data_IF_102836100364
#
_entry.id   IF_102836100364
#
_cell.length_a   1.000
_cell.length_b   1.000
_cell.length_c   1.000
_cell.angle_alpha   90.00
_cell.angle_beta   90.00
_cell.angle_gamma   90.00
#
_symmetry.space_group_name_H-M   'P 1'
#
loop_
_entity.id
_entity.type
_entity.pdbx_description
1 polymer ?
#
# COMPACT_ATOMS: atom_id res chain seq x y z
N UNK A 1 15.96 20.44 -12.22
CA UNK A 1 15.27 21.55 -11.41
C UNK A 1 15.90 22.88 -11.15
N UNK A 2 17.26 22.65 -10.43
CA UNK A 2 17.53 24.18 -9.92
C UNK A 2 18.10 24.87 -10.95
N UNK A 3 18.31 24.85 -11.84
CA UNK A 3 19.29 25.04 -13.24
C UNK A 3 18.41 25.64 -14.45
N UNK A 4 17.01 25.04 -14.42
CA UNK A 4 15.62 24.74 -15.38
C UNK A 4 14.82 25.92 -14.94
N UNK A 5 14.10 26.80 -15.55
CA UNK A 5 13.47 27.75 -15.28
C UNK A 5 11.96 26.94 -15.00
N UNK A 6 10.97 27.82 -14.43
CA UNK A 6 9.87 26.93 -13.77
C UNK A 6 9.12 26.32 -14.77
N UNK A 7 8.58 27.35 -15.56
CA UNK A 7 8.10 27.11 -17.13
C UNK A 7 8.29 25.52 -17.87
N UNK A 8 9.42 25.56 -18.19
CA UNK A 8 10.49 24.61 -19.01
C UNK A 8 10.04 22.97 -18.01
N UNK A 9 10.74 23.60 -16.56
CA UNK A 9 10.46 22.36 -15.54
C UNK A 9 8.70 21.77 -15.72
N UNK A 10 8.01 22.70 -15.60
CA UNK A 10 6.66 22.37 -15.40
C UNK A 10 6.40 21.34 -16.73
N UNK A 11 6.84 22.00 -18.35
CA UNK A 11 6.46 21.34 -19.40
C UNK A 11 6.88 19.89 -19.75
N UNK A 12 8.15 19.65 -19.21
CA UNK A 12 9.12 18.54 -19.28
C UNK A 12 8.61 17.44 -18.30
N UNK A 13 8.29 18.00 -16.96
CA UNK A 13 7.56 17.24 -16.37
C UNK A 13 5.75 16.62 -16.70
N UNK A 14 5.21 17.69 -16.89
CA UNK A 14 3.69 17.31 -17.65
C UNK A 14 4.39 15.78 -18.54
N UNK A 15 5.39 16.11 -19.49
CA UNK A 15 5.21 15.25 -20.65
C UNK A 15 6.01 13.78 -20.13
N UNK A 16 6.77 14.16 -19.17
CA UNK A 16 6.79 12.48 -18.00
C UNK A 16 6.21 12.01 -17.71
N UNK A 17 5.41 12.59 -17.03
CA UNK A 17 4.19 12.04 -16.15
C UNK A 17 3.44 11.19 -17.60
N UNK A 18 3.06 12.01 -18.33
CA UNK A 18 1.93 11.34 -19.35
C UNK A 18 2.74 10.43 -20.04
N UNK A 19 4.12 10.45 -20.24
CA UNK A 19 4.64 9.61 -20.76
C UNK A 19 4.66 8.12 -20.11
N UNK A 20 4.98 7.82 -18.70
CA UNK A 20 5.05 7.18 -17.75
C UNK A 20 3.53 6.25 -17.60
N UNK A 21 2.53 7.28 -17.35
CA UNK A 21 1.03 6.72 -17.42
C UNK A 21 0.53 5.82 -18.62
N UNK A 22 1.14 6.91 -19.85
CA UNK A 22 0.71 5.86 -21.16
C UNK A 22 1.25 4.65 -21.18
N UNK A 23 2.41 4.74 -20.76
CA UNK A 23 3.39 3.20 -21.02
C UNK A 23 3.15 2.31 -19.78
N UNK A 24 3.03 2.59 -18.54
CA UNK A 24 2.36 1.48 -17.71
C UNK A 24 1.13 1.02 -17.97
N UNK A 25 0.32 2.31 -18.95
CA UNK A 25 -1.51 1.41 -18.61
C UNK A 25 -1.14 0.30 -20.21
N UNK A 26 -0.06 0.74 -21.75
CA UNK A 26 0.26 -0.21 -22.34
C UNK A 26 1.20 -1.37 -21.93
N UNK A 27 2.07 -1.32 -20.52
CA UNK A 27 2.66 -2.33 -20.13
C UNK A 27 1.23 -3.19 -19.26
N UNK A 28 1.10 -2.90 -18.69
CA UNK A 28 -0.55 -3.53 -17.72
C UNK A 28 -1.41 -4.88 -18.39
N UNK A 29 -2.17 -3.80 -19.81
CA UNK A 29 -2.86 -4.57 -20.60
C UNK A 29 -1.95 -5.66 -21.33
N UNK A 30 -0.88 -5.46 -21.98
CA UNK A 30 -0.24 -6.21 -23.05
C UNK A 30 0.37 -7.79 -21.47
N UNK A 31 0.76 -7.46 -20.27
CA UNK A 31 0.67 -8.07 -19.04
C UNK A 31 -0.43 -9.27 -18.84
N UNK A 32 -1.87 -8.45 -18.58
CA UNK A 32 -2.64 -9.29 -18.86
C UNK A 32 -3.03 -10.15 -19.77
N UNK A 33 -3.03 -9.76 -21.01
CA UNK A 33 -3.32 -10.40 -22.32
C UNK A 33 -2.28 -11.55 -22.22
N UNK A 34 -1.12 -11.32 -21.66
CA UNK A 34 -0.24 -12.73 -21.90
C UNK A 34 -0.26 -13.84 -20.79
N UNK A 35 -0.86 -13.26 -19.75
CA UNK A 35 -1.22 -14.15 -18.88
C UNK A 35 -2.67 -15.28 -19.28
N UNK A 36 -3.65 -13.92 -19.70
CA UNK A 36 -4.35 -15.02 -20.29
C UNK A 36 -4.53 -15.59 -21.58
N UNK A 37 -3.38 -15.37 -22.28
CA UNK A 37 -3.21 -16.62 -23.12
C UNK A 37 -2.76 -17.91 -22.99
N UNK A 38 -1.39 -17.51 -22.17
CA UNK A 38 -0.40 -18.57 -21.50
C UNK A 38 -0.84 -19.29 -20.26
N UNK A 39 -1.85 -18.86 -19.84
CA UNK A 39 -2.64 -19.49 -18.34
C UNK A 39 -1.45 -19.90 -17.72
N UNK A 40 -0.04 -19.00 -17.11
CA UNK A 40 1.09 -19.64 -15.86
C UNK A 40 -0.20 -19.95 -14.48
N UNK A 41 0.91 -21.24 -14.48
CA UNK A 41 -0.05 -22.44 -13.07
C UNK A 41 -1.05 -23.30 -13.87
N UNK A 42 -0.91 -24.11 -12.37
CA UNK A 42 -1.67 -25.44 -11.95
C UNK A 42 -3.08 -25.16 -11.59
N UNK A 43 -3.81 -25.28 -12.45
CA UNK A 43 -5.46 -25.35 -11.68
C UNK A 43 -5.56 -26.17 -10.91
N UNK A 44 -5.01 -27.34 -10.83
CA UNK A 44 -4.93 -28.34 -9.75
C UNK A 44 -4.14 -27.97 -8.47
N UNK A 45 -3.48 -26.83 -8.37
CA UNK A 45 -3.47 -26.60 -7.20
C UNK A 45 -4.37 -25.84 -5.88
N UNK A 46 -4.99 -24.97 -6.92
CA UNK A 46 -6.41 -24.43 -6.28
C UNK A 46 -7.16 -25.40 -5.05
N UNK A 47 -6.75 -26.48 -6.12
CA UNK A 47 -7.85 -27.81 -5.27
C UNK A 47 -7.30 -28.65 -4.35
N UNK A 48 -5.89 -28.50 -3.91
CA UNK A 48 -5.64 -28.95 -2.79
C UNK A 48 -5.69 -27.99 -1.44
N UNK A 49 -6.40 -28.39 -0.16
CA UNK A 49 -6.24 -26.97 1.04
C UNK A 49 -5.35 -26.70 1.25
N UNK A 50 -5.01 -25.12 0.73
CA UNK A 50 -4.14 -24.77 0.94
C UNK A 50 -4.30 -24.38 2.54
N UNK A 51 -2.92 -24.74 3.38
CA UNK A 51 -2.71 -24.42 4.72
C UNK A 51 -3.58 -22.98 4.79
N UNK A 52 -4.72 -22.75 5.96
CA UNK A 52 -5.07 -21.51 6.60
C UNK A 52 -4.10 -20.66 6.63
N UNK A 53 -3.45 -19.56 6.01
CA UNK A 53 -2.60 -18.23 5.85
C UNK A 53 -3.30 -17.52 6.81
N UNK A 54 -2.80 -17.05 7.68
CA UNK A 54 -3.28 -16.35 8.73
C UNK A 54 -4.28 -14.89 7.80
N UNK A 55 -5.00 -14.46 7.95
CA UNK A 55 -5.78 -13.69 6.80
C UNK A 55 -5.18 -12.47 7.49
N UNK A 56 -3.95 -11.94 6.69
CA UNK A 56 -3.27 -10.93 6.80
C UNK A 56 -4.26 -9.38 6.87
N UNK A 57 -3.95 -8.75 8.16
CA UNK A 57 -4.65 -7.66 8.65
C UNK A 57 -5.66 -7.47 7.73
N UNK A 58 -7.21 -7.44 6.66
CA UNK A 58 -7.52 -6.53 6.29
C UNK A 58 -7.48 -5.43 6.11
N UNK A 59 -6.51 -4.79 5.31
CA UNK A 59 -5.89 -3.38 5.20
C UNK A 59 -6.83 -2.46 4.04
N UNK A 60 -7.65 -1.81 4.58
CA UNK A 60 -8.49 -1.30 3.35
C UNK A 60 -7.53 -0.48 2.41
N UNK A 61 -7.97 -0.72 0.88
CA UNK A 61 -6.86 -0.18 -0.14
C UNK A 61 -6.37 1.54 0.21
N UNK A 62 -8.37 2.38 1.05
CA UNK A 62 -7.83 3.21 1.17
C UNK A 62 -6.77 3.90 2.08
N UNK A 63 -6.57 2.86 2.95
CA UNK A 63 -6.05 3.19 4.11
C UNK A 63 -4.13 2.92 3.54
N UNK A 64 -4.03 2.10 2.58
CA UNK A 64 -2.80 2.45 2.14
C UNK A 64 -2.48 3.15 1.11
N UNK A 65 -3.53 4.22 0.32
CA UNK A 65 -3.57 5.03 -0.10
C UNK A 65 -3.23 6.19 0.30
N UNK A 66 -4.01 6.50 1.85
CA UNK A 66 -3.85 7.37 2.61
C UNK A 66 -2.56 7.53 3.08
N UNK A 67 -1.61 6.38 3.56
CA UNK A 67 -0.61 5.94 3.73
C UNK A 67 0.51 6.35 2.52
N UNK A 68 0.08 6.21 1.29
CA UNK A 68 1.45 6.54 0.02
C UNK A 68 1.33 8.64 0.49
N UNK A 69 -0.18 9.04 0.37
CA UNK A 69 -0.11 9.80 0.48
C UNK A 69 0.97 10.73 1.42
N UNK A 70 0.60 10.90 2.68
CA UNK A 70 1.65 10.57 4.07
C UNK A 70 2.73 10.50 4.12
N UNK A 71 3.37 9.36 3.33
CA UNK A 71 4.47 8.76 3.25
C UNK A 71 5.33 9.72 1.64
N UNK A 72 4.54 10.56 0.86
CA UNK A 72 4.76 11.80 0.30
C UNK A 72 5.25 13.02 0.39
N UNK A 73 4.82 13.07 1.88
CA UNK A 73 5.15 14.50 2.95
C UNK A 73 5.47 13.95 4.08
N UNK A 74 6.33 13.24 4.83
CA UNK A 74 6.75 13.06 5.93
C UNK A 74 6.47 14.25 6.75
N UNK A 75 5.91 14.02 8.12
CA UNK A 75 6.24 15.43 9.45
C UNK A 75 7.87 15.05 9.45
N UNK A 76 9.04 13.71 9.63
CA UNK A 76 9.91 14.34 9.46
C UNK A 76 11.15 13.97 8.78
N UNK A 77 11.92 14.40 7.50
CA UNK A 77 12.68 13.99 6.73
C UNK A 77 13.74 12.86 7.51
N UNK A 78 14.17 12.82 8.15
CA UNK A 78 15.57 12.21 9.00
C UNK A 78 14.51 10.89 9.60
N UNK A 79 13.18 10.77 10.01
CA UNK A 79 13.03 9.43 10.01
C UNK A 79 12.60 8.91 8.81
N UNK A 80 12.13 9.68 8.14
CA UNK A 80 11.64 9.45 6.69
C UNK A 80 12.43 8.59 6.03
N UNK A 81 13.52 8.44 5.87
CA UNK A 81 15.00 7.69 5.41
C UNK A 81 15.18 6.42 6.33
N UNK A 82 14.73 6.05 7.19
CA UNK A 82 15.20 4.72 7.99
C UNK A 82 13.43 4.61 8.35
N UNK A 83 12.11 5.13 8.05
CA UNK A 83 11.17 4.50 9.24
C UNK A 83 9.92 4.80 7.94
N UNK A 84 8.81 4.45 7.76
CA UNK A 84 7.54 4.29 7.55
C UNK A 84 6.21 4.25 7.91
N UNK A 85 5.61 5.24 7.59
CA UNK A 85 4.06 5.33 8.51
C UNK A 85 3.28 4.03 7.57
N UNK A 86 2.61 3.91 8.23
CA UNK A 86 1.49 2.52 8.15
C UNK A 86 0.31 2.50 8.62
N UNK A 87 -0.87 2.51 8.54
CA UNK A 87 -1.85 2.24 9.81
C UNK A 87 -2.21 0.43 9.78
N UNK A 88 -1.86 0.21 10.95
CA UNK A 88 -2.28 -0.64 11.59
C UNK A 88 -3.69 -0.70 12.30
N UNK A 89 -4.12 -2.12 12.57
CA UNK A 89 -5.37 -2.53 13.55
C UNK A 89 -5.01 -2.70 14.39
N UNK A 90 -5.27 -2.04 16.04
CA UNK A 90 -4.50 -2.72 17.22
C UNK A 90 -5.70 -2.84 17.91
N UNK A 91 -5.90 -4.09 18.52
CA UNK A 91 -6.81 -4.77 19.77
C UNK A 91 -6.80 -3.72 20.95
N UNK A 92 -7.92 -3.02 20.76
CA UNK A 92 -7.80 -1.97 22.39
C UNK A 92 -9.13 -2.43 23.25
N UNK A 93 -8.63 -2.96 24.55
CA UNK A 93 -10.05 -2.88 25.43
C UNK A 93 -10.47 -1.74 25.94
N UNK A 94 -12.09 -2.00 25.97
CA UNK A 94 -13.04 -1.17 25.88
C UNK A 94 -12.59 -0.31 27.61
N UNK A 95 -12.16 1.05 27.90
CA UNK A 95 -12.39 1.41 29.12
C UNK A 95 -13.43 1.41 29.71
N UNK A 96 -14.55 0.68 29.50
CA UNK A 96 -15.96 0.70 30.49
C UNK A 96 -16.12 -0.70 30.47
N UNK A 97 -15.31 -1.92 31.46
CA UNK A 97 -16.09 -3.30 31.64
C UNK A 97 -17.62 -2.89 32.43
N UNK A 98 -18.61 -2.85 31.30
CA UNK A 98 -19.85 -3.49 32.55
C UNK A 98 -19.71 -4.95 32.92
N UNK A 99 -19.47 -5.56 33.84
CA UNK A 99 -19.45 -7.03 33.79
C UNK A 99 -20.65 -8.02 33.37
N UNK A 100 -20.15 -7.91 31.83
CA UNK A 100 -20.70 -8.88 31.42
C UNK A 100 -19.68 -9.94 30.64
N UNK A 101 -19.43 -11.15 30.46
CA UNK A 101 -18.37 -12.23 30.48
C UNK A 101 -18.05 -12.45 29.13
N UNK A 102 -17.75 -11.34 28.13
CA UNK A 102 -17.26 -11.24 26.69
C UNK A 102 -16.45 -10.14 26.59
N UNK A 103 -15.01 -10.63 26.82
CA UNK A 103 -13.95 -9.31 26.42
C UNK A 103 -14.32 -8.99 24.68
N UNK A 104 -15.09 -7.75 24.50
CA UNK A 104 -15.22 -7.79 23.12
C UNK A 104 -14.16 -6.77 22.36
N UNK A 105 -13.30 -7.28 21.96
CA UNK A 105 -11.90 -6.67 21.66
C UNK A 105 -12.71 -5.86 20.25
N UNK A 106 -12.57 -4.25 20.29
CA UNK A 106 -12.37 -3.42 19.49
C UNK A 106 -11.38 -3.40 18.61
N UNK A 107 -11.01 -3.94 17.52
CA UNK A 107 -10.25 -3.21 16.55
C UNK A 107 -10.38 -1.71 16.18
N UNK A 108 -9.50 -0.70 16.73
CA UNK A 108 -8.85 0.06 16.20
C UNK A 108 -7.79 0.41 15.28
N UNK A 109 -8.28 1.54 14.22
CA UNK A 109 -7.58 1.92 13.65
C UNK A 109 -6.65 2.61 14.47
N UNK A 110 -5.16 2.48 13.98
CA UNK A 110 -4.03 3.38 14.39
C UNK A 110 -2.94 3.16 13.47
N UNK A 111 -1.92 4.66 13.82
CA UNK A 111 -0.99 5.19 12.75
C UNK A 111 0.09 4.21 13.85
N UNK A 112 0.82 3.46 12.94
CA UNK A 112 2.08 3.15 13.48
C UNK A 112 3.62 2.69 12.58
N UNK A 113 4.45 3.50 13.13
CA UNK A 113 5.60 3.83 12.30
C UNK A 113 6.50 2.03 12.65
N UNK A 114 6.30 1.63 11.07
CA UNK A 114 7.63 0.50 10.67
C UNK A 114 9.09 0.26 10.41
N UNK A 115 10.04 -0.15 10.92
CA UNK A 115 11.26 0.30 10.83
C UNK A 115 11.33 -0.26 9.48
N UNK A 116 12.07 0.47 8.42
CA UNK A 116 12.56 -0.35 7.06
C UNK A 116 12.24 0.69 6.01
N UNK A 117 12.55 1.23 5.24
CA UNK A 117 12.25 1.38 3.75
C UNK A 117 12.09 0.78 2.85
N UNK A 118 10.81 0.32 2.39
CA UNK A 118 10.05 -0.07 1.09
C UNK A 118 10.66 0.45 -0.12
N UNK A 119 11.54 0.28 -0.28
CA UNK A 119 12.65 0.82 -2.09
C UNK A 119 12.42 -0.80 -2.11
N UNK A 120 11.41 -1.37 -3.49
CA UNK A 120 11.80 -2.46 -3.91
C UNK A 120 12.73 -1.82 -5.32
#
# INVERSE_FOLDING_TARGET
LAQMDAKESGQMGLATVLYYLTTTVLATLLGIFLVMTIHPGDPSIKAGSLPDVPVDTDVSPLDTFLDLVRNMFPENIIQATFERVQTTYVAQRPRIAKNSSEEIIIMKKAISTTRGMNIL
#
